data_IF_699470943668
#
_entry.id   IF_699470943668
#
_cell.length_a   1.000
_cell.length_b   1.000
_cell.length_c   1.000
_cell.angle_alpha   90.00
_cell.angle_beta   90.00
_cell.angle_gamma   90.00
#
_symmetry.space_group_name_H-M   'P 1'
#
loop_
_entity.id
_entity.type
_entity.pdbx_description
1 polymer ?
#
# COMPACT_ATOMS: atom_id res chain seq x y z
N UNK A 1 15.96 0.43 -14.79
CA UNK A 1 15.73 -0.06 -13.86
C UNK A 1 16.88 -0.93 -14.47
N UNK A 2 17.86 -1.64 -13.07
CA UNK A 2 18.72 -2.40 -13.11
C UNK A 2 18.58 -4.06 -12.75
N UNK A 3 19.81 -4.64 -12.94
CA UNK A 3 19.89 -6.26 -12.89
C UNK A 3 19.45 -6.54 -11.31
N UNK A 4 19.99 -5.67 -10.73
CA UNK A 4 19.48 -5.87 -8.81
C UNK A 4 18.43 -5.54 -8.24
N UNK A 5 17.97 -4.64 -9.04
CA UNK A 5 16.43 -4.57 -8.43
C UNK A 5 16.02 -2.67 -8.53
N UNK A 6 17.04 -2.21 -8.49
CA UNK A 6 17.09 -0.53 -8.53
C UNK A 6 16.28 -0.09 -9.43
N UNK A 7 15.50 0.85 -8.86
CA UNK A 7 14.79 1.28 -10.10
C UNK A 7 14.98 3.33 -9.94
N UNK A 8 14.87 3.93 -10.82
CA UNK A 8 15.56 5.30 -11.33
C UNK A 8 14.08 5.70 -11.15
N UNK A 9 13.18 6.04 -10.20
CA UNK A 9 11.99 6.78 -10.62
C UNK A 9 11.96 8.04 -10.87
N UNK A 10 12.28 8.87 -10.30
CA UNK A 10 12.85 10.60 -10.42
C UNK A 10 14.18 10.96 -10.91
N UNK A 11 14.96 12.17 -10.88
CA UNK A 11 16.20 12.11 -11.11
C UNK A 11 17.13 12.09 -10.05
N UNK A 12 16.49 12.30 -8.97
CA UNK A 12 16.78 12.08 -7.39
C UNK A 12 16.39 10.69 -6.91
N UNK A 13 15.32 10.25 -7.35
CA UNK A 13 15.19 9.16 -6.72
C UNK A 13 15.11 7.26 -7.08
N UNK A 14 15.63 6.80 -5.87
CA UNK A 14 15.66 5.52 -6.35
C UNK A 14 15.23 4.59 -5.44
N UNK A 15 15.04 3.80 -5.75
CA UNK A 15 13.54 2.85 -4.77
C UNK A 15 14.39 1.09 -5.32
N UNK A 16 13.95 0.64 -4.38
CA UNK A 16 13.81 -0.97 -4.02
C UNK A 16 12.48 -1.80 -3.24
N UNK A 17 12.08 -2.89 -4.07
CA UNK A 17 10.66 -3.46 -3.83
C UNK A 17 11.44 -4.54 -2.96
N UNK A 18 10.86 -5.38 -2.12
CA UNK A 18 10.26 -6.38 -1.87
C UNK A 18 9.36 -7.02 -1.55
N UNK A 19 9.20 -8.72 -2.12
CA UNK A 19 8.04 -9.16 -1.91
C UNK A 19 7.61 -10.10 -0.69
N UNK A 20 6.70 -9.80 0.10
CA UNK A 20 6.34 -10.21 1.07
C UNK A 20 4.95 -10.92 1.46
N UNK A 21 5.01 -12.39 2.23
CA UNK A 21 3.99 -13.01 2.45
C UNK A 21 3.20 -12.48 4.21
N UNK A 22 1.47 -13.11 4.31
CA UNK A 22 0.56 -12.78 5.21
C UNK A 22 1.73 -13.09 6.52
N UNK A 23 1.53 -11.95 7.75
CA UNK A 23 1.63 -12.70 8.69
C UNK A 23 0.73 -13.35 9.48
N UNK A 24 0.97 -14.71 9.89
CA UNK A 24 0.28 -15.76 11.20
C UNK A 24 -0.24 -15.41 12.29
N UNK A 25 -1.39 -13.97 12.16
CA UNK A 25 -1.76 -13.78 13.24
C UNK A 25 -3.23 -13.90 13.79
N UNK A 26 -4.11 -14.35 12.83
CA UNK A 26 -5.12 -14.88 13.24
C UNK A 26 -4.98 -16.76 13.94
N UNK A 27 -4.53 -17.41 13.58
CA UNK A 27 -4.15 -18.70 14.66
C UNK A 27 -3.31 -18.45 15.90
N UNK A 28 -2.93 -17.08 15.96
CA UNK A 28 -2.55 -16.71 16.88
C UNK A 28 -3.04 -16.62 18.61
N UNK A 29 -2.34 -16.56 19.78
CA UNK A 29 -3.04 -16.12 20.86
C UNK A 29 -3.16 -14.56 20.95
N UNK A 30 -4.04 -14.85 21.93
CA UNK A 30 -3.93 -12.93 22.54
C UNK A 30 -2.85 -12.30 22.89
N UNK A 31 -2.15 -13.00 23.50
CA UNK A 31 -0.39 -12.42 23.41
C UNK A 31 0.53 -12.15 22.66
N UNK A 32 0.23 -13.50 21.92
CA UNK A 32 1.02 -13.29 20.41
C UNK A 32 0.34 -12.34 19.51
N UNK A 33 -0.55 -12.26 19.50
CA UNK A 33 -1.44 -10.74 18.80
C UNK A 33 -0.80 -9.63 19.69
N UNK A 34 -0.88 -9.81 20.17
CA UNK A 34 -0.04 -8.44 21.09
C UNK A 34 1.40 -8.07 20.34
N UNK A 35 1.84 -8.53 20.59
CA UNK A 35 3.67 -9.22 20.77
C UNK A 35 3.55 -8.54 18.91
N UNK A 36 2.96 -9.31 18.28
CA UNK A 36 2.82 -9.10 16.63
C UNK A 36 2.72 -7.45 16.33
N UNK A 37 1.67 -7.24 16.85
CA UNK A 37 1.64 -6.05 16.45
C UNK A 37 2.94 -4.61 16.98
N UNK A 38 3.03 -5.09 18.13
CA UNK A 38 4.25 -4.42 18.97
C UNK A 38 5.19 -4.44 17.93
N UNK A 39 5.66 -5.79 17.59
CA UNK A 39 7.00 -5.84 16.60
C UNK A 39 6.44 -4.91 14.74
N UNK A 40 5.10 -5.21 15.24
CA UNK A 40 5.05 -4.22 13.31
C UNK A 40 5.34 -2.53 13.79
N UNK A 41 4.99 -1.94 14.96
CA UNK A 41 4.86 -0.91 15.18
C UNK A 41 6.17 -0.19 15.57
N UNK A 42 7.25 -1.04 15.74
CA UNK A 42 8.17 -1.16 15.83
C UNK A 42 8.93 -1.52 14.21
N UNK A 43 8.33 -2.10 13.87
CA UNK A 43 8.82 -2.06 11.92
C UNK A 43 8.85 -1.02 11.42
N UNK A 44 7.44 -0.28 11.75
CA UNK A 44 7.05 0.93 11.24
C UNK A 44 8.46 2.23 11.76
N UNK A 45 8.78 2.21 13.02
CA UNK A 45 9.52 3.56 14.03
C UNK A 45 10.66 2.90 12.85
N UNK A 46 10.93 2.07 12.59
CA UNK A 46 12.56 1.90 11.47
C UNK A 46 12.69 3.01 10.24
N UNK A 47 11.76 3.40 9.97
CA UNK A 47 11.71 4.37 8.60
C UNK A 47 11.60 5.76 9.23
N UNK A 48 12.66 6.49 8.96
CA UNK A 48 12.89 7.90 9.54
C UNK A 48 12.39 8.49 8.02
N UNK A 49 12.17 10.03 8.57
CA UNK A 49 11.83 11.15 7.47
C UNK A 49 12.62 11.21 6.34
N UNK A 50 13.71 10.45 6.16
CA UNK A 50 14.59 10.69 4.86
C UNK A 50 14.19 9.09 4.23
N UNK A 51 13.81 8.03 4.29
CA UNK A 51 12.86 7.14 3.91
C UNK A 51 11.42 7.02 3.35
N UNK A 52 10.97 7.49 2.46
CA UNK A 52 9.22 6.51 2.11
C UNK A 52 9.44 5.65 1.39
N UNK A 53 8.16 5.26 2.10
CA UNK A 53 7.81 3.45 1.47
C UNK A 53 6.14 3.18 0.75
N UNK A 54 6.10 2.35 0.18
CA UNK A 54 4.84 2.15 -0.44
C UNK A 54 4.39 0.92 -0.07
N UNK A 55 3.63 0.19 0.49
CA UNK A 55 2.51 -1.00 0.61
C UNK A 55 2.33 -1.14 -0.06
N UNK A 56 2.18 -2.04 -1.58
CA UNK A 56 1.29 -2.08 -2.31
C UNK A 56 0.42 -3.58 -2.44
N UNK A 57 -0.60 -3.54 -2.38
CA UNK A 57 -1.49 -4.84 -1.93
C UNK A 57 -2.39 -4.73 -3.48
N UNK A 58 -1.81 -6.25 -4.78
CA UNK A 58 -1.88 -6.34 -5.79
C UNK A 58 -2.70 -7.79 -5.91
N UNK A 59 -4.02 -7.63 -6.59
CA UNK A 59 -4.97 -8.20 -6.73
C UNK A 59 -5.66 -8.41 -8.27
N UNK A 60 -4.77 -9.07 -9.21
CA UNK A 60 -5.15 -9.32 -9.89
C UNK A 60 -5.22 -11.31 -10.84
N UNK A 61 -5.84 -10.79 -12.25
CA UNK A 61 -5.90 -12.21 -12.77
C UNK A 61 -4.27 -12.65 -13.45
N UNK A 62 -4.15 -13.61 -12.91
CA UNK A 62 -3.24 -13.85 -13.09
C UNK A 62 -3.25 -14.91 -14.60
N UNK A 63 -2.27 -14.75 -15.49
CA UNK A 63 -2.17 -15.84 -16.57
C UNK A 63 -2.03 -17.12 -16.02
N UNK A 64 -2.15 -18.38 -16.97
CA UNK A 64 -2.43 -19.11 -16.62
C UNK A 64 -1.01 -19.75 -16.03
N UNK A 65 0.24 -19.20 -16.35
CA UNK A 65 1.70 -19.96 -15.70
C UNK A 65 2.30 -19.32 -14.89
N UNK A 66 1.85 -17.73 -14.41
CA UNK A 66 2.13 -17.23 -13.09
C UNK A 66 1.01 -17.78 -11.98
N UNK A 67 -0.26 -18.22 -12.44
CA UNK A 67 -0.97 -19.24 -11.61
C UNK A 67 -0.16 -20.69 -11.44
N UNK A 68 -0.28 -20.92 -12.12
CA UNK A 68 0.78 -22.55 -12.26
C UNK A 68 2.18 -22.06 -11.18
N UNK A 69 2.70 -21.59 -11.10
CA UNK A 69 4.24 -20.73 -10.76
C UNK A 69 3.72 -20.65 -8.99
N UNK A 70 2.51 -19.91 -8.99
CA UNK A 70 2.35 -19.82 -7.84
C UNK A 70 1.66 -20.83 -6.29
N UNK A 71 1.63 -21.79 -7.29
CA UNK A 71 1.31 -23.46 -6.51
C UNK A 71 1.95 -24.69 -6.90
N UNK A 72 3.05 -24.24 -7.64
CA UNK A 72 4.48 -25.09 -7.76
C UNK A 72 4.67 -26.10 -6.19
N UNK A 73 4.37 -27.25 -6.09
CA UNK A 73 5.30 -27.84 -5.12
C UNK A 73 6.33 -28.09 -5.97
N UNK A 74 7.39 -28.07 -5.14
CA UNK A 74 8.84 -28.86 -6.48
C UNK A 74 9.02 -30.01 -5.86
N UNK A 75 9.29 -30.51 -6.96
CA UNK A 75 9.72 -32.30 -6.97
C UNK A 75 10.87 -32.07 -5.75
N UNK A 76 11.19 -33.04 -4.65
CA UNK A 76 12.03 -33.92 -3.98
C UNK A 76 13.04 -34.61 -4.23
N UNK A 77 12.37 -35.22 -5.35
CA UNK A 77 13.26 -36.66 -5.88
C UNK A 77 13.37 -37.71 -4.76
N UNK A 78 12.06 -37.64 -4.33
CA UNK A 78 11.70 -38.79 -3.44
C UNK A 78 10.26 -39.93 -3.97
N UNK A 79 9.99 -40.70 -3.52
CA UNK A 79 8.83 -41.33 -3.66
C UNK A 79 7.68 -40.50 -3.62
N UNK A 80 7.78 -39.45 -2.94
CA UNK A 80 6.00 -38.67 -2.69
C UNK A 80 6.01 -37.70 -3.88
N UNK A 81 6.37 -37.67 -4.69
CA UNK A 81 6.90 -36.36 -5.90
C UNK A 81 5.34 -37.11 -6.37
N UNK A 82 5.11 -38.01 -6.83
CA UNK A 82 3.90 -38.18 -7.45
C UNK A 82 2.23 -37.59 -6.72
N UNK A 83 2.80 -37.67 -5.19
CA UNK A 83 1.35 -37.17 -4.31
C UNK A 83 2.12 -35.77 -4.13
N UNK A 84 3.13 -34.99 -4.40
CA UNK A 84 2.64 -33.77 -4.84
C UNK A 84 2.76 -33.17 -5.63
N UNK A 85 2.38 -33.99 -7.09
CA UNK A 85 2.22 -33.47 -8.02
C UNK A 85 0.60 -33.51 -8.28
N UNK A 86 0.00 -34.57 -7.42
CA UNK A 86 -1.81 -34.54 -7.84
C UNK A 86 -2.23 -34.17 -6.54
N UNK A 87 -1.32 -33.29 -5.29
CA UNK A 87 -1.86 -32.11 -4.80
C UNK A 87 -1.82 -30.55 -5.27
N UNK A 88 -0.78 -30.89 -5.89
CA UNK A 88 -0.41 -29.35 -6.75
C UNK A 88 -1.61 -29.22 -7.46
N UNK A 89 -2.29 -30.34 -8.28
CA UNK A 89 -3.44 -30.52 -9.37
C UNK A 89 -4.23 -30.09 -8.85
N UNK A 90 -4.69 -30.11 -7.41
CA UNK A 90 -5.67 -30.49 -6.80
C UNK A 90 -6.40 -29.10 -6.18
N UNK A 91 -5.20 -28.60 -5.72
CA UNK A 91 -4.67 -27.27 -5.65
C UNK A 91 -5.31 -25.77 -6.40
N UNK A 92 -4.48 -26.06 -7.87
CA UNK A 92 -4.53 -25.50 -9.23
C UNK A 92 -6.08 -25.65 -9.17
N UNK A 93 -6.86 -26.75 -9.45
CA UNK A 93 -8.17 -26.85 -9.31
C UNK A 93 -9.46 -26.11 -8.73
N UNK A 94 -9.04 -26.14 -7.49
CA UNK A 94 -9.85 -25.51 -6.11
C UNK A 94 -9.42 -24.02 -6.20
N UNK A 95 -8.29 -23.24 -6.62
CA UNK A 95 -8.13 -21.89 -6.41
C UNK A 95 -9.03 -21.53 -7.85
N UNK A 96 -8.40 -22.07 -8.78
CA UNK A 96 -9.06 -22.12 -10.16
C UNK A 96 -11.19 -21.54 -10.25
N UNK A 97 -11.28 -22.73 -9.46
CA UNK A 97 -13.09 -22.78 -8.86
C UNK A 97 -13.24 -21.23 -7.62
N UNK A 98 -12.51 -21.46 -7.17
CA UNK A 98 -12.38 -20.42 -5.83
C UNK A 98 -12.38 -19.09 -5.99
N UNK A 99 -11.49 -18.47 -6.63
CA UNK A 99 -10.83 -16.96 -6.89
C UNK A 99 -10.84 -16.61 -8.17
N UNK A 100 -11.66 -16.61 -9.34
CA UNK A 100 -11.90 -16.65 -10.27
C UNK A 100 -10.63 -15.94 -10.96
N UNK A 101 -9.23 -17.06 -10.54
CA UNK A 101 -7.97 -16.73 -10.96
C UNK A 101 -7.73 -15.79 -10.67
N UNK A 102 -7.50 -14.89 -9.39
CA UNK A 102 -7.06 -13.68 -8.72
C UNK A 102 -5.63 -14.54 -7.98
N UNK A 103 -4.33 -13.91 -8.15
CA UNK A 103 -3.43 -13.83 -7.45
C UNK A 103 -3.02 -12.55 -6.67
N UNK A 104 -3.31 -12.58 -5.40
CA UNK A 104 -2.80 -11.77 -4.41
C UNK A 104 -1.43 -11.69 -4.16
N UNK A 105 -0.97 -10.58 -4.62
CA UNK A 105 0.59 -10.56 -4.16
C UNK A 105 0.61 -8.94 -2.96
N UNK A 106 1.73 -9.10 -2.08
CA UNK A 106 1.96 -7.58 -1.54
C UNK A 106 3.65 -7.33 -1.93
N UNK A 107 3.43 -5.78 -2.01
CA UNK A 107 5.26 -5.47 -2.19
C UNK A 107 5.17 -4.26 -0.87
N UNK A 108 6.09 -4.36 -0.47
CA UNK A 108 6.76 -3.08 0.11
C UNK A 108 8.42 -2.46 -0.67
N UNK A 109 7.86 -1.02 -1.01
CA UNK A 109 8.27 -0.55 -2.14
C UNK A 109 9.26 0.81 -1.23
N UNK A 110 10.29 0.47 -0.72
CA UNK A 110 11.13 1.56 -0.14
C UNK A 110 12.20 2.77 -1.29
N UNK A 111 12.44 3.62 -0.79
CA UNK A 111 13.22 4.73 -1.55
C UNK A 111 13.87 5.78 -0.90
N UNK A 112 15.09 6.04 -1.45
CA UNK A 112 15.79 7.02 -1.22
C UNK A 112 16.05 8.32 -2.40
N UNK A 113 16.42 9.55 -1.33
CA UNK A 113 17.09 10.47 -2.28
C UNK A 113 18.51 10.38 -2.60
N UNK A 114 18.84 10.34 -3.70
CA UNK A 114 20.61 10.88 -4.23
C UNK A 114 20.68 11.21 -5.11
N UNK A 115 21.74 11.72 -5.47
CA UNK A 115 22.51 12.48 -6.93
C UNK A 115 22.58 11.43 -7.89
N UNK A 116 23.09 10.20 -7.45
CA UNK A 116 23.32 8.78 -8.61
C UNK A 116 23.48 7.97 -7.64
N UNK A 117 23.22 7.10 -8.39
CA UNK A 117 23.18 5.27 -8.67
C UNK A 117 24.42 4.95 -7.22
N UNK A 118 25.49 5.30 -7.64
CA UNK A 118 26.72 5.05 -6.61
C UNK A 118 26.61 5.66 -4.72
N UNK A 119 25.87 6.79 -5.22
CA UNK A 119 25.26 7.69 -3.79
C UNK A 119 24.30 6.32 -2.91
N UNK A 120 23.09 6.22 -3.80
CA UNK A 120 22.04 5.38 -3.38
C UNK A 120 21.87 3.94 -3.59
N UNK A 121 22.89 3.19 -3.81
CA UNK A 121 23.11 1.83 -3.86
C UNK A 121 23.73 1.03 -2.82
N UNK A 122 24.85 1.55 -1.72
CA UNK A 122 25.08 1.05 -0.66
C UNK A 122 23.79 1.49 0.31
N UNK A 123 23.06 2.46 0.22
CA UNK A 123 21.90 3.12 1.17
C UNK A 123 20.67 2.13 1.10
N UNK A 124 20.54 2.04 -0.17
CA UNK A 124 19.58 1.06 -0.36
C UNK A 124 19.23 -0.97 -0.06
N UNK A 125 20.60 -1.17 -0.03
CA UNK A 125 20.84 -2.19 0.03
C UNK A 125 21.51 -2.76 1.95
N UNK A 126 21.68 -1.38 2.33
CA UNK A 126 21.58 -1.63 4.11
C UNK A 126 19.76 -1.37 4.53
N UNK A 127 18.97 -0.51 3.77
CA UNK A 127 17.80 -0.32 4.59
C UNK A 127 17.25 -2.08 3.79
N UNK A 128 17.34 -2.13 2.75
CA UNK A 128 17.09 -3.95 2.10
C UNK A 128 17.24 -5.11 3.36
N UNK A 129 18.31 -5.18 3.75
CA UNK A 129 19.17 -6.11 4.76
C UNK A 129 18.12 -5.68 5.88
N UNK A 130 18.31 -4.49 6.52
CA UNK A 130 17.72 -4.40 8.08
C UNK A 130 16.10 -4.41 8.19
N UNK A 131 15.32 -4.58 6.32
CA UNK A 131 13.83 -4.91 6.42
C UNK A 131 13.85 -6.02 6.35
N UNK A 132 14.64 -7.17 5.75
CA UNK A 132 14.45 -8.48 5.81
C UNK A 132 14.26 -9.09 7.41
N UNK A 133 15.49 -8.24 8.01
CA UNK A 133 15.68 -9.24 9.51
C UNK A 133 14.12 -8.48 10.16
N UNK A 134 13.66 -7.54 9.74
CA UNK A 134 12.23 -7.28 10.37
C UNK A 134 11.45 -8.31 10.44
N UNK A 135 11.03 -8.25 9.06
CA UNK A 135 10.41 -9.43 8.72
C UNK A 135 10.70 -10.64 9.20
N UNK A 136 11.39 -11.49 9.19
CA UNK A 136 12.22 -12.12 9.71
C UNK A 136 11.60 -12.63 11.36
N UNK A 137 11.67 -11.06 12.09
CA UNK A 137 11.71 -11.09 12.91
C UNK A 137 10.00 -11.49 13.86
N UNK A 138 9.44 -10.72 12.85
CA UNK A 138 7.84 -10.84 12.43
C UNK A 138 7.57 -12.44 11.85
N UNK A 139 8.34 -13.11 11.42
CA UNK A 139 7.65 -14.60 11.20
C UNK A 139 7.47 -14.34 9.74
N UNK A 140 7.20 -13.32 8.98
CA UNK A 140 6.83 -13.00 7.85
C UNK A 140 8.21 -13.47 6.74
N UNK A 141 7.69 -14.13 5.85
CA UNK A 141 8.65 -14.62 4.56
C UNK A 141 8.53 -13.56 3.53
N UNK A 142 9.70 -12.97 3.57
CA UNK A 142 10.31 -11.99 2.54
C UNK A 142 11.60 -11.99 1.44
N UNK A 143 11.35 -11.43 0.07
CA UNK A 143 12.39 -11.84 -0.62
C UNK A 143 12.29 -10.42 -1.29
N UNK A 144 13.30 -9.80 -1.48
CA UNK A 144 13.88 -8.59 -2.53
C UNK A 144 13.55 -9.06 -3.91
N UNK A 145 13.00 -8.40 -4.48
CA UNK A 145 13.02 -8.68 -6.19
C UNK A 145 14.04 -7.56 -7.04
N UNK A 146 14.28 -9.20 -7.73
CA UNK A 146 15.77 -8.32 -8.63
C UNK A 146 14.88 -7.87 -10.27
N UNK A 147 15.76 -6.88 -10.95
CA UNK A 147 15.14 -6.20 -11.57
C UNK A 147 14.83 -6.96 -12.48
N UNK A 148 14.51 -7.82 -13.21
CA UNK A 148 13.51 -9.02 -13.85
C UNK A 148 12.35 -9.22 -12.82
N UNK A 149 12.31 -9.29 -11.96
CA UNK A 149 10.63 -9.82 -10.84
C UNK A 149 10.15 -8.41 -11.31
N UNK A 150 11.10 -6.87 -10.91
CA UNK A 150 10.59 -5.82 -10.97
C UNK A 150 9.65 -5.42 -11.90
N UNK A 151 10.17 -5.32 -13.46
CA UNK A 151 9.85 -5.10 -14.46
C UNK A 151 8.55 -6.68 -14.87
N UNK A 152 8.24 -7.82 -14.73
CA UNK A 152 7.57 -8.62 -14.71
C UNK A 152 6.21 -8.44 -14.03
N UNK A 153 6.10 -7.94 -12.62
CA UNK A 153 5.34 -7.27 -12.00
C UNK A 153 4.71 -6.03 -12.34
N UNK A 154 5.55 -5.55 -13.17
CA UNK A 154 5.43 -3.78 -13.90
C UNK A 154 4.30 -4.48 -15.24
N UNK A 155 4.91 -5.19 -16.02
CA UNK A 155 4.02 -5.95 -16.89
C UNK A 155 2.43 -6.49 -16.99
N UNK A 156 2.32 -7.03 -15.63
CA UNK A 156 1.52 -7.68 -15.20
C UNK A 156 0.50 -6.75 -14.94
N UNK A 157 1.15 -5.90 -14.25
CA UNK A 157 -0.11 -4.45 -13.88
C UNK A 157 -0.74 -4.21 -15.14
N UNK A 158 0.41 -3.76 -16.20
CA UNK A 158 0.48 -2.59 -16.86
C UNK A 158 -0.37 -3.14 -18.39
N UNK A 159 -0.31 -4.58 -18.09
CA UNK A 159 -0.45 -5.78 -19.46
C UNK A 159 -1.74 -6.61 -19.11
N UNK A 160 -2.60 -6.30 -18.06
CA UNK A 160 -3.42 -7.11 -17.18
C UNK A 160 -4.75 -7.24 -18.30
N UNK A 161 -5.51 -7.09 -19.67
CA UNK A 161 -5.46 -7.23 -20.62
C UNK A 161 -5.27 -8.15 -21.79
N UNK A 162 -3.56 -8.33 -21.69
CA UNK A 162 -2.74 -8.57 -22.37
C UNK A 162 -2.56 -10.81 -21.87
N UNK A 163 -3.26 -11.49 -22.74
CA UNK A 163 -2.60 -12.56 -21.92
C UNK A 163 -1.01 -13.27 -22.62
N UNK A 164 -0.23 -11.81 -22.82
CA UNK A 164 1.10 -12.55 -23.30
C UNK A 164 2.18 -12.62 -22.39
N UNK A 165 2.78 -13.52 -22.32
CA UNK A 165 3.72 -13.97 -21.21
C UNK A 165 4.79 -12.68 -21.26
N UNK A 166 5.48 -12.57 -20.41
CA UNK A 166 6.47 -11.52 -20.19
C UNK A 166 7.80 -11.97 -20.57
N UNK A 167 8.26 -11.60 -21.73
CA UNK A 167 9.49 -11.72 -22.47
C UNK A 167 10.55 -10.95 -22.37
N UNK A 168 11.46 -10.90 -21.92
CA UNK A 168 12.59 -10.08 -21.23
C UNK A 168 14.28 -10.27 -21.17
N UNK A 169 14.95 -9.92 -21.44
CA UNK A 169 16.35 -10.28 -21.16
C UNK A 169 17.36 -9.01 -20.87
N UNK A 170 18.35 -8.90 -20.31
CA UNK A 170 18.89 -8.01 -20.18
C UNK A 170 20.05 -7.35 -21.13
N UNK A 171 20.42 -8.39 -22.11
CA UNK A 171 21.09 -8.95 -23.03
C UNK A 171 20.31 -8.06 -24.84
N UNK A 172 19.28 -8.00 -24.70
CA UNK A 172 18.51 -7.15 -25.61
C UNK A 172 18.60 -5.68 -25.67
N UNK A 173 18.80 -5.17 -24.40
CA UNK A 173 18.70 -3.62 -24.15
C UNK A 173 19.84 -3.13 -25.05
N UNK A 174 21.29 -3.38 -24.98
CA UNK A 174 22.34 -2.81 -25.47
C UNK A 174 22.03 -2.72 -26.94
N UNK A 175 21.85 -4.00 -27.73
CA UNK A 175 21.76 -4.30 -28.99
C UNK A 175 20.47 -3.45 -30.14
N UNK A 176 19.19 -3.12 -29.19
CA UNK A 176 18.18 -2.69 -29.62
C UNK A 176 17.72 -1.32 -29.47
N UNK A 177 18.79 -1.00 -28.59
CA UNK A 177 18.98 0.59 -28.02
C UNK A 177 17.00 0.96 -27.80
N UNK A 178 16.72 -0.57 -27.36
CA UNK A 178 15.28 0.01 -26.82
C UNK A 178 15.74 0.24 -25.01
N UNK A 179 14.64 0.79 -24.01
CA UNK A 179 14.75 0.55 -22.56
C UNK A 179 14.01 -0.19 -21.31
N UNK A 180 14.20 -0.76 -20.33
CA UNK A 180 13.09 -1.74 -19.75
C UNK A 180 12.12 -1.02 -19.58
N UNK A 181 11.36 0.48 -20.69
CA UNK A 181 10.09 0.67 -20.11
C UNK A 181 9.21 -0.10 -21.86
N UNK A 182 10.12 0.03 -22.44
CA UNK A 182 9.37 -0.51 -24.01
C UNK A 182 9.10 -2.41 -23.63
N UNK A 183 9.58 -3.25 -23.20
CA UNK A 183 9.07 -4.42 -22.31
C UNK A 183 7.72 -4.50 -21.95
N UNK A 184 7.71 -3.36 -20.77
CA UNK A 184 6.57 -3.41 -20.07
C UNK A 184 5.03 -2.10 -20.86
N UNK A 185 5.31 -1.32 -21.68
CA UNK A 185 4.61 -0.44 -21.99
C UNK A 185 3.27 -1.45 -22.52
N UNK A 186 2.34 -0.34 -22.06
CA UNK A 186 1.01 -1.01 -22.59
C UNK A 186 0.54 -0.96 -23.73
N UNK A 187 -0.49 -1.50 -24.73
CA UNK A 187 -0.78 -1.35 -26.26
C UNK A 187 -1.01 -0.25 -26.00
N UNK A 188 -1.90 0.55 -25.21
CA UNK A 188 -2.37 2.24 -25.53
C UNK A 188 -2.31 2.88 -23.75
N UNK A 189 -2.29 3.77 -23.57
CA UNK A 189 -2.39 4.63 -22.65
C UNK A 189 -3.67 5.77 -22.90
N UNK A 190 -4.64 6.15 -22.18
CA UNK A 190 -5.20 7.36 -22.26
C UNK A 190 -6.16 8.14 -21.30
N UNK A 191 -5.81 9.57 -20.77
CA UNK A 191 -6.20 9.69 -19.82
C UNK A 191 -7.19 11.06 -20.25
N UNK A 192 -8.14 10.83 -21.50
CA UNK A 192 -9.00 11.95 -22.08
C UNK A 192 -10.03 12.61 -21.22
N UNK A 193 -10.11 11.97 -20.25
CA UNK A 193 -11.33 12.24 -19.16
C UNK A 193 -11.03 12.06 -17.93
N UNK A 194 -11.45 13.25 -17.28
CA UNK A 194 -11.09 13.51 -16.06
C UNK A 194 -11.19 12.60 -14.76
N UNK A 195 -12.37 11.55 -15.06
CA UNK A 195 -13.05 10.69 -13.91
C UNK A 195 -12.04 9.21 -14.54
N UNK A 196 -11.70 8.53 -15.48
CA UNK A 196 -11.37 7.39 -15.97
C UNK A 196 -10.05 7.92 -16.76
N UNK A 197 -9.44 6.45 -16.66
CA UNK A 197 -8.68 6.32 -17.98
C UNK A 197 -8.54 4.72 -18.85
N UNK A 198 -8.20 4.65 -19.62
CA UNK A 198 -8.16 3.69 -20.44
C UNK A 198 -6.37 3.11 -20.90
N UNK A 199 -6.67 1.64 -20.62
CA UNK A 199 -5.22 1.05 -21.05
C UNK A 199 -5.54 -0.30 -21.41
N UNK A 200 -5.02 -0.15 -22.86
CA UNK A 200 -5.38 -1.26 -23.65
C UNK A 200 -6.98 -1.60 -23.83
N UNK A 201 -7.65 -2.58 -23.81
CA UNK A 201 -9.00 -2.54 -23.74
C UNK A 201 -10.06 -2.66 -22.51
N UNK A 202 -9.27 -2.08 -21.42
CA UNK A 202 -9.84 -2.14 -19.80
C UNK A 202 -9.75 -0.77 -19.93
N UNK A 203 -11.09 -0.35 -18.98
CA UNK A 203 -11.10 0.66 -18.34
C UNK A 203 -10.83 1.08 -16.63
N UNK A 204 -10.20 1.85 -16.36
CA UNK A 204 -9.60 2.35 -15.25
C UNK A 204 -10.08 3.39 -14.45
N UNK A 205 -10.44 3.45 -13.21
CA UNK A 205 -10.52 4.44 -12.38
C UNK A 205 -9.73 4.79 -11.04
N UNK A 206 -8.63 5.77 -10.37
CA UNK A 206 -8.08 5.90 -9.08
C UNK A 206 -9.11 6.99 -8.50
N UNK A 207 -9.20 6.22 -6.89
CA UNK A 207 -9.63 6.98 -5.97
C UNK A 207 -8.80 6.90 -5.04
N UNK A 208 -8.92 7.75 -4.16
CA UNK A 208 -8.11 8.04 -2.52
C UNK A 208 -9.27 7.45 -1.51
N UNK A 209 -8.95 7.26 -0.57
CA UNK A 209 -9.26 6.84 0.86
C UNK A 209 -9.22 7.72 1.81
N UNK A 210 -10.09 8.92 1.56
CA UNK A 210 -10.54 9.74 2.72
C UNK A 210 -10.44 9.57 4.10
N UNK A 211 -9.98 8.81 4.97
CA UNK A 211 -9.50 8.40 6.52
C UNK A 211 -10.53 9.60 7.34
N UNK A 212 -11.93 9.27 7.71
CA UNK A 212 -12.33 9.89 8.74
C UNK A 212 -12.06 9.65 10.21
N UNK A 213 -12.33 8.24 10.59
CA UNK A 213 -11.83 7.56 11.69
C UNK A 213 -10.76 7.88 11.90
N UNK A 214 -10.29 8.32 13.13
CA UNK A 214 -9.22 8.45 14.06
C UNK A 214 -7.82 6.87 13.76
N UNK A 215 -8.22 5.61 13.88
CA UNK A 215 -7.43 4.82 13.05
C UNK A 215 -8.14 4.01 11.81
N UNK A 216 -7.21 3.17 11.25
CA UNK A 216 -7.64 2.46 10.49
C UNK A 216 -8.19 1.16 11.04
N UNK A 217 -9.01 0.58 10.56
CA UNK A 217 -9.50 -1.32 10.46
C UNK A 217 -8.59 -1.84 9.84
N UNK A 218 -8.03 -2.71 10.67
CA UNK A 218 -7.63 -4.00 10.76
C UNK A 218 -8.02 -4.95 8.83
N UNK A 219 -9.57 -5.34 9.32
CA UNK A 219 -10.11 -5.86 8.29
C UNK A 219 -10.21 -5.02 6.89
N UNK A 220 -10.20 -3.65 6.71
CA UNK A 220 -10.67 -3.12 5.51
C UNK A 220 -9.46 -3.96 4.34
N UNK A 221 -7.94 -3.98 4.46
CA UNK A 221 -7.52 -4.40 3.74
C UNK A 221 -8.12 -5.90 3.34
N UNK A 222 -8.68 -6.58 4.13
CA UNK A 222 -8.86 -8.10 3.79
C UNK A 222 -9.74 -7.93 2.93
N UNK A 223 -11.22 -7.01 2.94
CA UNK A 223 -12.50 -6.71 2.56
C UNK A 223 -11.51 -6.84 0.94
N UNK A 224 -11.06 -5.53 0.39
CA UNK A 224 -10.64 -5.03 -0.40
C UNK A 224 -10.01 -6.25 -1.30
N UNK A 225 -9.06 -7.56 -0.63
CA UNK A 225 -8.40 -8.46 -1.30
C UNK A 225 -9.44 -9.14 -1.48
N UNK A 226 -10.48 -9.23 -0.89
CA UNK A 226 -12.02 -10.38 -1.02
C UNK A 226 -12.56 -10.19 -2.20
N UNK A 227 -12.25 -8.99 -2.90
CA UNK A 227 -13.06 -8.68 -4.38
C UNK A 227 -12.77 -9.26 -5.17
N UNK A 228 -13.71 -10.12 -6.03
CA UNK A 228 -13.56 -10.46 -7.27
C UNK A 228 -13.11 -10.28 -8.53
N UNK A 229 -13.00 -9.02 -8.35
CA UNK A 229 -12.67 -8.37 -9.31
C UNK A 229 -10.16 -7.85 -9.32
N UNK A 230 -10.06 -7.34 -10.30
CA UNK A 230 -8.91 -6.37 -10.19
C UNK A 230 -8.92 -5.21 -9.36
N UNK A 231 -7.91 -5.39 -8.92
CA UNK A 231 -7.66 -4.53 -7.76
C UNK A 231 -6.28 -3.73 -7.18
N UNK A 232 -5.91 -2.97 -7.17
CA UNK A 232 -4.95 -2.34 -6.36
C UNK A 232 -5.13 -1.19 -5.48
N UNK A 233 -4.66 -1.85 -4.47
CA UNK A 233 -4.31 -0.96 -3.41
C UNK A 233 -2.83 -0.38 -2.63
N UNK A 234 -2.82 0.84 -2.63
CA UNK A 234 -1.43 1.48 -2.22
C UNK A 234 -1.70 2.04 -0.61
N UNK A 235 -0.95 2.15 -0.20
CA UNK A 235 -0.48 3.10 1.16
C UNK A 235 1.16 3.47 0.91
N UNK A 236 1.06 5.07 0.78
CA UNK A 236 2.19 5.80 0.52
C UNK A 236 2.38 6.08 1.92
N UNK A 237 3.84 5.79 2.73
CA UNK A 237 3.28 5.79 4.01
C UNK A 237 5.24 6.98 4.00
N UNK A 238 4.82 8.37 5.01
CA UNK A 238 5.94 9.13 5.00
C UNK A 238 6.20 9.51 6.20
N UNK A 239 7.23 9.15 7.29
CA UNK A 239 7.38 9.50 8.00
C UNK A 239 8.02 10.57 8.49
N UNK A 240 7.53 11.71 9.38
CA UNK A 240 7.69 12.87 10.18
C UNK A 240 8.57 12.82 11.43
N UNK A 241 9.58 14.12 10.60
CA UNK A 241 10.83 14.14 11.97
C UNK A 241 10.01 13.89 13.24
N UNK A 242 10.40 13.73 14.20
CA UNK A 242 9.72 13.90 15.54
C UNK A 242 9.41 15.26 15.79
N UNK A 243 10.84 15.73 15.79
CA UNK A 243 10.55 17.51 16.41
C UNK A 243 9.96 18.32 15.79
N UNK A 244 9.86 18.38 14.68
CA UNK A 244 8.73 18.78 13.29
C UNK A 244 6.67 18.50 13.68
N UNK A 245 6.98 17.00 13.44
CA UNK A 245 5.59 16.85 14.01
C UNK A 245 5.19 17.18 15.40
N UNK A 246 5.81 17.27 16.65
CA UNK A 246 5.76 18.28 17.93
C UNK A 246 5.32 19.75 17.82
N UNK A 247 6.48 20.02 17.05
CA UNK A 247 6.53 21.19 16.65
C UNK A 247 4.65 22.19 16.28
N UNK A 248 4.02 21.16 15.25
CA UNK A 248 2.90 21.09 14.48
C UNK A 248 2.11 20.75 14.99
N UNK A 249 1.97 20.08 16.12
CA UNK A 249 1.16 19.66 17.29
C UNK A 249 0.89 20.40 18.11
N UNK A 250 1.47 21.24 18.61
CA UNK A 250 1.46 22.32 19.79
C UNK A 250 0.98 23.51 19.33
N UNK A 251 1.33 23.95 17.28
CA UNK A 251 0.93 24.91 16.73
C UNK A 251 -0.65 24.58 16.81
N UNK A 252 -0.64 23.74 16.74
CA UNK A 252 -2.56 23.20 16.41
C UNK A 252 -2.89 23.80 17.78
N UNK A 253 -2.71 22.97 18.62
CA UNK A 253 -3.11 23.35 19.86
C UNK A 253 -3.13 24.71 20.22
N UNK A 254 -2.16 25.79 20.25
CA UNK A 254 -2.44 26.93 20.28
C UNK A 254 -3.70 27.78 19.39
N UNK A 255 -3.85 27.21 17.92
CA UNK A 255 -4.67 27.71 16.80
C UNK A 255 -6.18 27.65 17.54
N UNK A 256 -6.53 25.99 18.59
CA UNK A 256 -7.56 25.65 19.12
C UNK A 256 -7.73 26.33 20.44
N UNK A 257 -6.90 26.18 20.93
CA UNK A 257 -7.18 27.38 22.30
C UNK A 257 -7.34 28.45 21.96
N UNK A 258 -6.78 29.44 20.80
CA UNK A 258 -7.33 30.99 20.66
C UNK A 258 -8.78 30.38 20.38
N UNK A 259 -9.40 29.73 19.19
CA UNK A 259 -10.20 29.18 18.73
C UNK A 259 -11.78 29.23 19.75
N UNK A 260 -11.36 28.86 20.79
CA UNK A 260 -11.70 28.60 22.11
C UNK A 260 -11.81 29.81 22.82
N UNK A 261 -11.20 30.77 23.19
CA UNK A 261 -10.90 31.87 23.64
C UNK A 261 -12.25 33.18 22.57
N UNK A 262 -11.84 32.61 21.96
CA UNK A 262 -12.88 33.79 20.41
C UNK A 262 -14.37 32.85 20.84
N UNK A 263 -14.39 32.53 20.75
CA UNK A 263 -15.94 31.60 20.97
C UNK A 263 -16.33 32.03 22.10
N UNK A 264 -15.69 31.83 23.54
CA UNK A 264 -15.50 32.04 24.54
C UNK A 264 -16.64 33.51 24.82
N UNK A 265 -15.60 34.43 24.06
CA UNK A 265 -15.90 35.96 24.26
C UNK A 265 -17.09 36.36 23.10
N UNK A 266 -17.42 35.30 22.28
CA UNK A 266 -18.50 35.80 21.39
C UNK A 266 -19.82 35.44 22.15
N UNK A 267 -19.68 33.95 22.98
CA UNK A 267 -20.77 33.78 24.31
C UNK A 267 -21.34 34.59 24.83
N UNK A 268 -20.12 35.32 26.23
CA UNK A 268 -20.13 36.90 26.61
C UNK A 268 -20.74 37.69 25.58
N UNK A 269 -20.51 37.81 25.08
CA UNK A 269 -20.91 39.13 23.92
C UNK A 269 -22.71 39.02 24.00
N UNK A 270 -22.99 37.69 23.86
CA UNK A 270 -24.27 37.29 23.46
C UNK A 270 -25.23 37.18 24.70
N UNK A 271 -24.41 37.67 26.00
CA UNK A 271 -25.43 37.05 27.26
C UNK A 271 -25.41 35.14 27.40
N UNK A 272 -24.62 34.89 26.79
CA UNK A 272 -24.60 33.05 27.14
C UNK A 272 -23.19 33.13 28.03
N UNK A 273 -23.51 32.03 29.10
CA UNK A 273 -22.14 31.55 29.88
C UNK A 273 -20.83 31.28 29.23
N UNK A 274 -19.76 31.92 29.65
CA UNK A 274 -18.72 31.32 29.34
C UNK A 274 -18.14 29.68 28.67
N UNK A 275 -18.72 28.48 29.89
CA UNK A 275 -19.00 27.21 29.42
C UNK A 275 -19.74 26.80 28.18
N UNK A 276 -20.34 27.47 27.45
CA UNK A 276 -20.76 27.33 25.92
C UNK A 276 -19.84 27.04 24.75
N UNK A 277 -18.85 26.29 24.91
CA UNK A 277 -17.89 25.83 24.37
C UNK A 277 -18.73 24.85 22.94
N UNK A 278 -18.39 24.76 21.63
CA UNK A 278 -18.94 24.00 20.41
C UNK A 278 -18.11 22.83 20.99
N UNK A 279 -19.08 21.83 21.60
CA UNK A 279 -18.52 20.59 21.22
C UNK A 279 -17.13 20.32 20.75
N UNK A 280 -17.18 20.17 19.58
CA UNK A 280 -16.34 19.78 18.48
C UNK A 280 -15.04 20.39 18.69
N UNK A 281 -14.83 21.72 18.95
CA UNK A 281 -13.66 22.10 19.39
C UNK A 281 -13.04 22.38 20.63
N UNK A 282 -13.73 21.67 22.01
CA UNK A 282 -13.18 20.90 23.34
C UNK A 282 -12.87 19.26 23.20
N UNK A 283 -13.61 18.91 22.26
CA UNK A 283 -13.27 17.20 21.93
C UNK A 283 -11.38 17.27 20.73
N UNK A 284 -11.59 18.00 20.21
CA UNK A 284 -10.72 18.21 19.25
C UNK A 284 -9.41 19.12 19.79
N UNK A 285 -9.29 19.56 21.01
CA UNK A 285 -8.15 20.22 21.90
C UNK A 285 -7.40 18.85 22.65
N UNK A 286 -8.77 18.35 23.17
CA UNK A 286 -8.72 17.03 24.09
C UNK A 286 -7.70 16.09 23.02
N UNK A 287 -7.99 16.02 21.97
CA UNK A 287 -7.05 14.43 21.41
C UNK A 287 -6.12 15.06 20.69
N UNK A 288 -6.17 16.35 20.29
CA UNK A 288 -4.59 16.97 19.85
C UNK A 288 -3.67 17.14 21.34
N UNK A 289 -4.16 17.37 22.79
CA UNK A 289 -3.09 17.27 23.66
C UNK A 289 -2.51 15.63 24.24
N UNK A 290 -3.89 14.33 24.12
CA UNK A 290 -3.70 13.48 23.71
C UNK A 290 -2.45 13.07 23.24
N UNK A 291 -2.41 13.24 21.39
CA UNK A 291 -1.77 13.14 20.33
C UNK A 291 -0.19 13.29 21.13
N UNK A 292 -0.11 14.60 20.88
CA UNK A 292 1.34 15.45 22.24
C UNK A 292 1.93 14.66 23.27
N UNK A 293 0.78 14.07 24.12
CA UNK A 293 1.44 13.23 24.90
C UNK A 293 1.84 11.66 24.32
N UNK A 294 1.20 11.01 23.61
CA UNK A 294 1.61 10.07 22.96
C UNK A 294 3.18 10.33 22.04
N UNK A 295 3.03 11.34 21.41
CA UNK A 295 4.22 11.55 20.75
C UNK A 295 5.20 11.77 21.88
N UNK A 296 5.31 12.45 22.63
CA UNK A 296 6.72 12.59 24.05
C UNK A 296 6.87 11.57 24.65
N UNK A 297 5.60 11.00 25.27
CA UNK A 297 5.86 9.81 25.93
C UNK A 297 5.93 8.25 25.90
N UNK A 298 5.38 8.00 24.47
CA UNK A 298 5.21 6.51 24.26
C UNK A 298 6.34 6.84 22.73
N UNK A 299 6.88 5.55 22.24
CA UNK A 299 7.21 5.08 21.09
C UNK A 299 6.59 5.29 19.83
N UNK A 300 5.65 6.32 19.51
CA UNK A 300 4.68 6.55 18.66
C UNK A 300 5.63 7.61 17.23
N UNK A 301 5.44 8.10 16.58
CA UNK A 301 5.54 8.70 15.55
C UNK A 301 4.46 8.91 14.75
N UNK A 302 4.69 9.70 13.76
CA UNK A 302 3.62 10.56 13.13
C UNK A 302 3.98 10.20 11.64
N UNK A 303 3.23 9.65 11.03
CA UNK A 303 3.55 9.55 9.30
C UNK A 303 2.03 10.01 8.72
N UNK A 304 2.34 10.32 7.64
CA UNK A 304 1.70 11.02 6.44
C UNK A 304 1.36 10.10 5.40
N UNK A 305 0.16 9.56 5.69
CA UNK A 305 -0.31 8.74 4.57
C UNK A 305 -1.35 8.68 3.34
N UNK A 306 -0.91 8.23 2.49
CA UNK A 306 -2.24 8.39 1.27
C UNK A 306 -2.22 7.05 0.78
N UNK A 307 -3.84 6.88 0.81
CA UNK A 307 -4.58 5.81 0.61
C UNK A 307 -4.92 5.54 -0.98
N UNK A 308 -4.62 5.24 -1.97
CA UNK A 308 -4.95 5.25 -3.32
C UNK A 308 -5.38 3.67 -3.53
N UNK A 309 -6.48 3.88 -4.27
CA UNK A 309 -7.33 2.38 -4.79
C UNK A 309 -7.40 2.12 -6.31
N UNK A 310 -6.97 1.67 -6.86
CA UNK A 310 -7.41 1.74 -8.65
C UNK A 310 -7.99 -0.10 -9.11
N UNK A 311 -9.44 0.44 -9.25
CA UNK A 311 -10.10 -0.09 -10.22
C UNK A 311 -10.30 -0.39 -11.21
N UNK A 312 -10.34 -1.43 -12.15
CA UNK A 312 -9.76 -1.97 -13.60
C UNK A 312 -10.95 -2.56 -14.20
N UNK A 313 -11.35 -2.71 -15.20
CA UNK A 313 -12.55 -3.45 -15.44
C UNK A 313 -12.99 -3.56 -17.33
N UNK A 314 -13.70 -4.77 -17.92
CA UNK A 314 -13.06 -4.25 -18.82
C UNK A 314 -14.95 -3.66 -19.73
N UNK A 315 -15.56 -3.28 -18.72
CA UNK A 315 -16.77 -2.33 -19.71
C UNK A 315 -16.90 -1.31 -18.25
N UNK A 316 -17.47 -0.47 -18.82
CA UNK A 316 -17.87 0.93 -17.54
C UNK A 316 -18.57 0.67 -16.73
N UNK A 317 -19.70 -0.47 -17.20
CA UNK A 317 -20.64 -0.88 -15.86
C UNK A 317 -20.25 -1.27 -15.08
N UNK A 318 -19.17 -2.61 -14.97
CA UNK A 318 -18.29 -3.39 -14.01
C UNK A 318 -17.52 -2.27 -13.53
N UNK A 319 -17.09 -1.68 -14.04
CA UNK A 319 -16.17 -0.93 -13.26
C UNK A 319 -16.65 -0.25 -12.25
N UNK A 320 -18.21 1.39 -12.45
CA UNK A 320 -19.07 1.21 -11.87
C UNK A 320 -19.27 0.90 -10.33
N UNK A 321 -19.56 -0.82 -10.82
CA UNK A 321 -19.99 -1.42 -10.07
C UNK A 321 -18.68 -2.23 -8.77
N UNK A 322 -17.77 -1.98 -9.64
CA UNK A 322 -16.44 -2.34 -9.48
C UNK A 322 -16.18 -1.30 -7.46
N UNK A 323 -16.43 0.32 -8.25
CA UNK A 323 -16.23 1.56 -7.28
C UNK A 323 -17.51 1.49 -6.43
N UNK A 324 -18.90 1.17 -6.68
CA UNK A 324 -19.86 0.85 -5.52
C UNK A 324 -19.37 0.09 -4.39
N UNK A 325 -18.75 -1.07 -4.85
CA UNK A 325 -18.33 -2.23 -3.85
C UNK A 325 -16.98 -1.50 -2.91
N UNK A 326 -15.93 -0.85 -3.57
CA UNK A 326 -15.15 -0.39 -2.61
C UNK A 326 -15.70 0.80 -1.97
N UNK A 327 -16.32 1.58 -2.70
CA UNK A 327 -17.31 2.91 -1.34
C UNK A 327 -17.88 1.81 -0.07
N UNK A 328 -18.67 1.15 -0.45
CA UNK A 328 -19.20 0.27 0.63
C UNK A 328 -18.62 -0.33 1.21
N UNK A 329 -17.27 -0.94 1.14
CA UNK A 329 -16.29 -1.45 1.92
C UNK A 329 -15.49 -0.39 2.92
N UNK A 330 -15.37 0.78 2.13
CA UNK A 330 -14.62 2.01 2.98
C UNK A 330 -15.56 2.65 3.80
N UNK A 331 -17.11 2.66 3.41
CA UNK A 331 -17.70 3.69 4.31
C UNK A 331 -18.20 2.40 5.59
N UNK A 332 -18.34 1.20 5.42
CA UNK A 332 -17.84 0.70 6.68
C UNK A 332 -17.23 0.46 8.19
N UNK A 333 -16.33 1.29 7.15
CA UNK A 333 -14.65 1.36 8.03
C UNK A 333 -14.46 3.07 8.28
N UNK A 334 -15.74 3.75 8.57
CA UNK A 334 -15.76 5.19 8.36
C UNK A 334 -15.12 5.81 7.02
N UNK A 335 -14.70 5.44 6.51
CA UNK A 335 -13.66 6.62 5.52
C UNK A 335 -14.85 6.78 4.43
N UNK A 336 -14.27 7.26 3.43
CA UNK A 336 -14.97 7.83 2.32
C UNK A 336 -13.97 7.57 0.71
N UNK A 337 -14.48 7.17 -0.25
CA UNK A 337 -14.06 7.20 -1.30
C UNK A 337 -14.24 8.14 -1.91
N UNK A 338 -13.08 8.59 -2.51
CA UNK A 338 -13.34 9.76 -3.52
C UNK A 338 -12.53 9.44 -4.89
N UNK A 339 -13.21 9.60 -6.06
CA UNK A 339 -12.34 10.03 -7.13
C UNK A 339 -10.99 10.74 -7.40
N UNK A 340 -10.23 10.65 -7.82
CA UNK A 340 -9.28 11.68 -8.21
C UNK A 340 -9.24 12.60 -9.43
N UNK A 341 -10.53 13.19 -9.59
CA UNK A 341 -10.90 14.26 -10.77
C UNK A 341 -9.78 15.28 -11.04
N UNK A 342 -9.80 14.96 -12.61
CA UNK A 342 -8.53 15.59 -13.07
C UNK A 342 -7.52 15.13 -12.57
N UNK A 343 -7.05 13.89 -12.29
CA UNK A 343 -5.72 13.63 -11.41
C UNK A 343 -5.33 12.01 -11.70
N UNK A 344 -6.03 11.30 -12.79
CA UNK A 344 -5.81 9.89 -12.54
C UNK A 344 -4.63 9.30 -13.80
N UNK A 345 -3.92 10.66 -14.37
CA UNK A 345 -3.38 9.81 -14.76
C UNK A 345 -1.38 9.82 -13.45
N UNK A 346 -1.87 10.98 -12.69
CA UNK A 346 -0.70 11.11 -11.48
C UNK A 346 -0.89 10.39 -10.62
N UNK A 347 -2.30 9.69 -10.33
CA UNK A 347 -2.94 8.53 -9.29
C UNK A 347 -2.48 7.28 -9.83
N UNK A 348 -2.65 7.41 -10.97
CA UNK A 348 -2.40 5.58 -11.59
C UNK A 348 -0.42 5.56 -11.49
N UNK A 349 0.62 6.55 -11.97
CA UNK A 349 1.18 6.50 -11.55
C UNK A 349 1.59 6.54 -9.98
N UNK A 350 1.17 6.98 -9.31
CA UNK A 350 0.98 6.71 -7.79
C UNK A 350 1.36 5.41 -7.17
N UNK A 351 0.03 4.53 -8.42
CA UNK A 351 -0.07 3.46 -7.75
C UNK A 351 0.55 2.49 -8.16
N UNK A 352 1.32 2.47 -9.09
CA UNK A 352 2.74 1.44 -9.33
C UNK A 352 3.20 1.19 -8.42
N UNK A 353 4.03 0.32 -8.09
CA UNK A 353 5.14 -0.36 -6.64
C UNK A 353 6.31 0.17 -7.13
N UNK A 354 6.24 1.55 -7.55
CA UNK A 354 7.76 2.26 -7.97
C UNK A 354 8.15 2.82 -6.49
N UNK A 355 7.49 2.89 -5.34
CA UNK A 355 7.81 4.25 -4.79
C UNK A 355 7.61 5.58 -4.60
N UNK A 356 6.83 6.25 -6.03
CA UNK A 356 6.46 7.59 -6.23
C UNK A 356 5.21 7.94 -6.17
N UNK A 357 5.15 8.97 -5.05
CA UNK A 357 4.06 9.51 -5.25
C UNK A 357 3.72 11.04 -5.13
N UNK A 358 2.67 10.96 -6.07
CA UNK A 358 2.51 12.26 -7.02
C UNK A 358 1.41 13.16 -6.47
N UNK A 359 0.67 12.66 -5.62
CA UNK A 359 -0.78 12.96 -4.78
C UNK A 359 -0.05 13.78 -3.74
N UNK A 360 -0.62 14.90 -3.52
CA UNK A 360 -0.49 15.95 -2.11
C UNK A 360 -1.69 15.39 -1.09
N UNK A 361 -2.69 14.70 -1.48
CA UNK A 361 -3.84 14.29 0.18
C UNK A 361 -3.26 13.61 0.75
N UNK A 362 -2.86 13.79 1.91
CA UNK A 362 -2.01 13.47 2.97
C UNK A 362 -2.77 13.59 4.19
N UNK A 363 -2.78 11.86 4.74
CA UNK A 363 -3.77 12.35 5.92
C UNK A 363 -2.51 11.78 7.49
N UNK A 364 -2.50 12.63 8.36
CA UNK A 364 -1.61 12.79 9.61
C UNK A 364 -1.96 11.11 10.35
N UNK A 365 -1.53 10.17 10.59
CA UNK A 365 -1.74 9.12 11.51
C UNK A 365 -0.15 9.12 12.27
N UNK A 366 -0.37 8.45 13.86
CA UNK A 366 0.44 7.81 14.65
C UNK A 366 0.90 6.18 14.19
N UNK A 367 1.69 6.37 15.11
CA UNK A 367 2.04 4.46 14.51
C UNK A 367 1.81 3.59 14.89
N UNK A 368 0.77 3.63 15.70
CA UNK A 368 -0.67 2.45 16.57
C UNK A 368 -0.93 2.70 15.71
N UNK A 369 -1.65 3.69 15.05
CA UNK A 369 -3.10 4.01 14.08
C UNK A 369 -3.03 3.57 13.05
N UNK A 370 -1.27 3.58 12.42
CA UNK A 370 -1.25 3.26 10.87
C UNK A 370 -0.31 1.67 10.88
N UNK A 371 -0.39 0.84 12.32
CA UNK A 371 0.07 -0.88 12.24
C UNK A 371 -1.61 -1.35 12.14
N UNK A 372 -2.38 -0.99 12.67
CA UNK A 372 -3.48 -1.41 12.37
C UNK A 372 -4.01 -1.72 11.29
N UNK A 373 -3.76 -1.01 10.03
CA UNK A 373 -4.03 -0.74 8.83
C UNK A 373 -3.29 -2.16 8.23
N UNK A 374 -2.68 -3.11 8.82
CA UNK A 374 -1.93 -4.04 8.15
C UNK A 374 -2.20 -5.50 8.64
N UNK A 375 -2.80 -5.44 10.34
CA UNK A 375 -2.44 -6.78 10.72
C UNK A 375 -3.68 -7.91 10.30
N UNK A 376 -4.70 -7.73 9.39
CA UNK A 376 -5.48 -8.97 9.12
C UNK A 376 -5.10 -8.87 7.33
N UNK A 377 -4.82 -10.06 6.98
CA UNK A 377 -4.73 -10.54 5.69
C UNK A 377 -4.73 -12.24 5.72
N UNK A 378 -6.03 -12.40 5.68
CA UNK A 378 -6.00 -14.03 5.09
C UNK A 378 -5.45 -15.29 5.17
N UNK A 379 -6.68 -15.78 6.61
CA UNK A 379 -5.89 -16.79 6.89
C UNK A 379 -7.36 -17.91 6.53
N UNK A 380 -8.16 -17.65 5.82
CA UNK A 380 -9.62 -17.91 5.75
C UNK A 380 -8.95 -19.32 4.51
N UNK A 381 -8.09 -18.79 3.76
CA UNK A 381 -8.37 -19.44 2.08
C UNK A 381 -7.27 -20.92 2.34
N UNK A 382 -6.47 -21.02 3.41
CA UNK A 382 -5.33 -22.27 3.45
C UNK A 382 -6.24 -23.34 4.29
N UNK A 383 -7.76 -23.28 4.59
CA UNK A 383 -8.28 -24.40 5.29
C UNK A 383 -9.27 -24.97 4.44
N UNK A 384 -9.07 -24.93 2.65
CA UNK A 384 -10.21 -25.85 2.23
C UNK A 384 -9.28 -26.73 1.56
#
# INVERSE_FOLDING_TARGET
MWPDGICRVTDTRYTKTIQYQDINYQLSQNEDKTAIFEAWCDFLNYFDSSVQFQLSFVNLSASQETFARSISIPPCGDEFDGIRAEYAGMLQNQLARGNNGLIKTKYLTFGVEADNLRAAKPRLERIETDLLNNFKRLGVVAAPLNGFERLHVMHDILRMDEQEPFRFSWDWLAPSGLSTKDFIAPSSFEFKTGRQFRMGKKLGAVSFVQILAPELNDRMLADFLDMESSVLVNLHVQSVDQVNAIKTVKRKITDLDKSKIEEQKKAVRAGYDMDIIPSDLATYGAEAKKLLQDLQSRNERMFLLTFLVVNMAPTRRELDNDLFTVSGIVQKYNCTLKRLDFQQEDGFLSSLPLGHNGIEIKRGMTTSSTAVSYTHLDVYKRQL
#
